data_IF_178810854593
#
_entry.id   IF_178810854593
#
_cell.length_a   1.000
_cell.length_b   1.000
_cell.length_c   1.000
_cell.angle_alpha   90.00
_cell.angle_beta   90.00
_cell.angle_gamma   90.00
#
_symmetry.space_group_name_H-M   'P 1'
#
loop_
_entity.id
_entity.type
_entity.pdbx_description
1 polymer ?
#
# COMPACT_ATOMS: atom_id res chain seq x y z
N UNK A 1 -32.32 3.86 -5.44
CA UNK A 1 -31.01 4.10 -4.76
C UNK A 1 -30.07 4.15 -5.45
N UNK A 2 -29.09 4.60 -5.59
CA UNK A 2 -27.75 4.46 -6.49
C UNK A 2 -27.53 2.97 -6.37
N UNK A 3 -27.61 2.21 -7.53
CA UNK A 3 -26.57 1.09 -6.98
C UNK A 3 -25.02 1.13 -6.76
N UNK A 4 -24.38 1.25 -6.15
CA UNK A 4 -22.90 1.01 -5.79
C UNK A 4 -22.50 -0.60 -6.24
N UNK A 5 -21.55 -0.99 -6.96
CA UNK A 5 -21.21 -2.10 -7.27
C UNK A 5 -19.74 -2.11 -6.18
N UNK A 6 -19.43 -2.88 -5.46
CA UNK A 6 -18.19 -3.20 -5.40
C UNK A 6 -17.86 -4.36 -5.54
N UNK A 7 -16.81 -4.82 -5.75
CA UNK A 7 -15.93 -6.26 -6.23
C UNK A 7 -14.38 -5.99 -5.35
N UNK A 8 -14.43 -7.60 -5.06
CA UNK A 8 -13.67 -8.00 -4.02
C UNK A 8 -12.54 -8.35 -4.94
N UNK A 9 -10.60 -8.15 -5.34
CA UNK A 9 -10.21 -9.51 -5.33
C UNK A 9 -9.11 -9.19 -4.71
N UNK A 10 -9.40 -11.01 -4.10
CA UNK A 10 -8.80 -12.00 -3.15
C UNK A 10 -7.81 -12.83 -3.77
N UNK A 11 -6.41 -13.20 -3.49
CA UNK A 11 -6.07 -14.21 -3.65
C UNK A 11 -5.93 -15.52 -2.49
N UNK A 12 -6.32 -16.62 -3.44
CA UNK A 12 -6.91 -17.54 -2.94
C UNK A 12 -5.71 -18.88 -2.54
N UNK A 13 -4.63 -18.59 -2.39
CA UNK A 13 -3.16 -19.33 -2.39
C UNK A 13 -2.10 -18.47 -1.32
N UNK A 14 -0.72 -18.52 -1.60
CA UNK A 14 0.11 -17.86 -0.91
C UNK A 14 0.29 -16.22 -1.38
N UNK A 15 -0.19 -16.01 -2.57
CA UNK A 15 0.63 -15.03 -2.91
C UNK A 15 0.66 -14.94 -4.68
N UNK A 16 1.52 -13.85 -5.41
CA UNK A 16 1.81 -14.35 -7.10
C UNK A 16 0.89 -14.67 -7.87
N UNK A 17 -0.59 -14.94 -7.38
CA UNK A 17 -1.98 -15.16 -8.23
C UNK A 17 -2.02 -14.61 -9.58
N UNK A 18 -1.16 -13.59 -9.78
CA UNK A 18 -1.42 -12.43 -11.09
C UNK A 18 -2.69 -11.31 -10.31
N UNK A 19 -3.12 -11.41 -8.94
CA UNK A 19 -4.09 -10.17 -9.00
C UNK A 19 -3.85 -9.49 -9.68
N UNK A 20 -2.81 -8.02 -9.57
CA UNK A 20 -2.75 -7.30 -10.33
C UNK A 20 -2.71 -6.54 -11.44
N UNK A 21 -2.85 -8.16 -12.37
CA UNK A 21 -3.51 -8.05 -13.55
C UNK A 21 -4.91 -8.05 -13.86
N UNK A 22 -5.50 -9.50 -12.75
CA UNK A 22 -6.82 -8.35 -12.84
C UNK A 22 -7.58 -7.45 -11.80
N UNK A 23 -6.90 -6.54 -10.88
CA UNK A 23 -7.15 -5.41 -10.75
C UNK A 23 -7.21 -4.46 -11.90
N UNK A 24 -5.68 -4.53 -12.84
CA UNK A 24 -5.62 -3.51 -14.16
C UNK A 24 -6.71 -4.07 -14.75
N UNK A 25 -7.33 -5.02 -15.51
CA UNK A 25 -8.11 -5.30 -16.02
C UNK A 25 -9.43 -4.45 -15.52
N UNK A 26 -9.76 -5.12 -14.41
CA UNK A 26 -11.74 -4.55 -13.86
C UNK A 26 -11.29 -2.49 -13.50
N UNK A 27 -10.38 -2.10 -13.00
CA UNK A 27 -10.05 -0.80 -12.86
C UNK A 27 -10.51 0.10 -14.07
N UNK A 28 -10.75 -0.10 -15.09
CA UNK A 28 -10.85 0.64 -15.73
C UNK A 28 -12.46 1.36 -15.83
N UNK A 29 -13.22 0.10 -15.05
CA UNK A 29 -14.67 0.30 -15.47
C UNK A 29 -15.34 0.75 -13.42
N UNK A 30 -13.96 0.99 -12.71
CA UNK A 30 -14.45 1.52 -11.58
C UNK A 30 -14.03 2.56 -11.11
N UNK A 31 -14.77 3.66 -10.71
CA UNK A 31 -14.27 5.16 -10.29
C UNK A 31 -13.46 4.97 -8.66
N UNK A 32 -13.02 3.88 -7.92
CA UNK A 32 -12.57 3.65 -7.21
C UNK A 32 -11.40 2.66 -6.90
N UNK A 33 -10.21 2.49 -6.77
CA UNK A 33 -9.62 1.41 -7.00
C UNK A 33 -8.97 1.53 -5.07
N UNK A 34 -9.18 0.62 -4.68
CA UNK A 34 -8.60 0.25 -2.98
C UNK A 34 -7.77 -0.72 -2.28
N UNK A 35 -6.49 -0.28 -1.90
CA UNK A 35 -6.29 -1.18 -1.27
C UNK A 35 -6.61 -1.09 0.06
N UNK A 36 -6.88 -2.72 0.58
CA UNK A 36 -7.23 -2.45 1.98
C UNK A 36 -6.01 -3.04 3.00
N UNK A 37 -5.08 -4.07 2.82
CA UNK A 37 -4.48 -4.42 4.16
C UNK A 37 -3.07 -4.28 3.13
N UNK A 38 -1.94 -4.97 3.88
CA UNK A 38 -0.52 -5.22 3.78
C UNK A 38 0.01 -3.89 3.78
N UNK A 39 1.10 -3.84 3.04
CA UNK A 39 2.21 -2.03 3.13
C UNK A 39 3.09 -2.58 1.96
N UNK A 40 4.12 -1.83 1.75
CA UNK A 40 5.15 -2.09 0.94
C UNK A 40 5.86 -3.00 0.48
N UNK A 41 5.37 -4.93 1.69
CA UNK A 41 5.75 -6.27 1.13
C UNK A 41 5.04 -6.54 -0.21
N UNK A 42 3.77 -6.13 -0.78
CA UNK A 42 3.43 -6.81 -1.93
C UNK A 42 4.13 -5.88 -2.95
N UNK A 43 4.52 -6.57 -4.16
CA UNK A 43 4.62 -5.67 -5.36
C UNK A 43 3.73 -6.39 -6.29
N UNK A 44 3.17 -5.39 -7.52
CA UNK A 44 2.21 -6.33 -8.23
C UNK A 44 2.44 -5.11 -9.64
N UNK A 45 3.25 -6.59 -10.73
CA UNK A 45 3.74 -5.94 -12.29
C UNK A 45 1.95 -5.44 -12.43
N UNK A 46 2.57 -4.32 -13.38
CA UNK A 46 1.40 -3.86 -14.13
C UNK A 46 2.07 -3.73 -15.43
N UNK A 47 1.54 -3.88 -16.94
CA UNK A 47 2.24 -3.58 -17.90
C UNK A 47 0.97 -1.93 -18.17
N UNK A 48 1.49 -0.95 -18.58
CA UNK A 48 0.59 0.16 -19.02
C UNK A 48 1.68 0.52 -20.18
N UNK A 49 0.49 1.10 -21.34
CA UNK A 49 1.11 1.15 -22.58
C UNK A 49 2.09 0.76 -23.04
N UNK A 50 2.69 -0.37 -23.39
CA UNK A 50 3.93 -1.92 -23.22
C UNK A 50 4.66 -1.00 -22.25
N UNK A 51 4.91 -1.12 -21.56
CA UNK A 51 5.91 -0.35 -20.15
C UNK A 51 5.47 -0.94 -18.26
N UNK A 52 6.57 -1.69 -18.24
CA UNK A 52 6.34 -2.37 -17.04
C UNK A 52 6.62 -1.47 -15.79
N UNK A 53 5.87 -1.48 -14.94
CA UNK A 53 6.03 -0.48 -13.71
C UNK A 53 5.37 -1.39 -12.49
N UNK A 54 6.54 -1.26 -11.80
CA UNK A 54 6.25 -2.08 -10.45
C UNK A 54 5.72 -0.90 -9.34
N UNK A 55 4.01 -1.86 -8.58
CA UNK A 55 3.90 -0.51 -7.48
C UNK A 55 3.65 -1.25 -6.37
N UNK A 56 3.87 -1.18 -5.26
CA UNK A 56 3.98 -1.10 -4.14
C UNK A 56 3.13 -1.29 -3.08
N UNK A 57 3.08 0.29 -2.62
CA UNK A 57 1.62 0.82 -1.46
C UNK A 57 0.70 1.49 -2.80
N UNK A 58 0.66 2.10 -4.19
CA UNK A 58 0.05 3.15 -4.97
C UNK A 58 -1.20 1.81 -5.17
N UNK A 59 -2.04 1.56 -5.60
CA UNK A 59 -3.10 1.41 -6.58
C UNK A 59 -3.00 1.21 -7.91
N UNK A 60 -3.00 0.23 -8.42
CA UNK A 60 -2.43 0.17 -10.05
C UNK A 60 -3.52 1.24 -11.15
N UNK A 61 -4.74 1.39 -10.60
CA UNK A 61 -5.63 2.68 -10.63
C UNK A 61 -4.94 3.68 -11.12
N UNK A 62 -3.94 3.99 -10.25
CA UNK A 62 -3.08 5.62 -10.46
C UNK A 62 -2.61 6.04 -12.29
N UNK A 63 -2.43 4.52 -12.73
CA UNK A 63 -2.00 5.05 -14.38
C UNK A 63 -2.81 5.17 -15.44
N UNK A 64 -4.47 4.89 -14.62
CA UNK A 64 -5.35 4.99 -15.68
C UNK A 64 -6.10 6.62 -14.92
N UNK A 65 -5.43 7.18 -14.26
CA UNK A 65 -5.84 8.12 -13.71
C UNK A 65 -7.37 8.35 -12.74
N UNK A 66 -7.07 7.29 -11.93
CA UNK A 66 -8.61 6.61 -11.51
C UNK A 66 -8.17 7.19 -9.89
N UNK A 67 -8.88 7.31 -9.11
CA UNK A 67 -9.24 7.41 -7.47
C UNK A 67 -8.54 6.20 -6.78
N UNK A 68 -7.24 6.52 -6.19
CA UNK A 68 -6.83 5.13 -5.96
C UNK A 68 -6.63 5.38 -4.22
N UNK A 69 -7.46 4.70 -3.80
CA UNK A 69 -7.13 4.88 -1.93
C UNK A 69 -6.30 3.78 -1.27
N UNK A 70 -5.29 4.28 -0.21
CA UNK A 70 -4.97 3.12 0.94
C UNK A 70 -5.62 3.07 1.78
N UNK A 71 -6.31 2.53 2.50
CA UNK A 71 -6.92 2.15 3.46
C UNK A 71 -6.46 1.98 4.88
N UNK A 72 -7.12 2.24 5.78
CA UNK A 72 -6.81 2.16 7.34
C UNK A 72 -6.33 0.62 7.80
N UNK A 73 -6.16 -0.68 6.77
CA UNK A 73 -6.06 -1.56 6.84
C UNK A 73 -4.55 -1.92 6.22
N UNK A 74 -3.89 -0.90 6.13
CA UNK A 74 -2.70 -0.80 5.24
C UNK A 74 -1.71 -0.57 6.27
N UNK A 75 -0.41 -0.65 6.44
CA UNK A 75 0.70 -0.49 7.07
C UNK A 75 1.67 0.60 5.83
N UNK A 76 1.91 2.00 6.35
CA UNK A 76 2.32 2.74 5.25
C UNK A 76 4.02 3.14 6.39
N UNK A 77 5.06 2.72 4.81
CA UNK A 77 6.05 3.34 4.97
C UNK A 77 6.18 4.84 4.25
N UNK A 78 6.58 5.97 5.40
CA UNK A 78 6.18 6.84 4.39
C UNK A 78 7.34 7.22 3.70
N UNK A 79 8.47 6.66 3.82
CA UNK A 79 9.58 7.19 2.85
C UNK A 79 9.48 5.67 1.93
N UNK A 80 9.36 4.63 1.51
CA UNK A 80 8.51 3.84 0.66
C UNK A 80 7.50 4.69 -0.46
N UNK A 81 6.09 5.06 0.08
CA UNK A 81 5.83 5.70 -0.31
C UNK A 81 6.45 6.76 -0.79
N UNK A 82 6.86 7.93 -0.42
CA UNK A 82 7.49 9.08 -1.06
C UNK A 82 8.11 8.81 -2.55
N UNK A 83 9.41 7.81 -1.93
CA UNK A 83 9.95 7.29 -3.60
C UNK A 83 9.32 6.84 -4.47
N UNK A 84 8.02 6.08 -4.23
CA UNK A 84 7.01 5.23 -5.62
C UNK A 84 6.23 6.73 -6.11
N UNK A 85 5.71 7.62 -5.33
CA UNK A 85 5.45 9.04 -5.92
C UNK A 85 6.23 9.70 -6.37
N UNK A 86 7.52 9.94 -6.61
CA UNK A 86 8.66 10.35 -7.27
C UNK A 86 8.80 9.41 -8.80
N UNK A 87 8.95 7.81 -8.19
CA UNK A 87 9.08 7.43 -9.81
C UNK A 87 7.90 7.59 -10.51
N UNK A 88 6.77 7.15 -10.02
CA UNK A 88 5.67 7.60 -10.86
C UNK A 88 5.38 8.88 -11.54
N UNK A 89 5.94 10.42 -10.78
CA UNK A 89 6.05 11.30 -11.42
C UNK A 89 7.13 11.50 -12.74
N UNK A 90 8.40 10.47 -12.09
CA UNK A 90 9.60 10.98 -13.17
C UNK A 90 9.11 10.13 -14.69
N UNK A 91 8.21 9.14 -14.37
CA UNK A 91 7.50 8.38 -15.30
C UNK A 91 6.26 9.13 -16.70
N UNK A 92 6.04 10.28 -15.62
CA UNK A 92 4.84 11.41 -16.10
C UNK A 92 3.64 11.28 -15.77
N UNK A 93 3.67 10.54 -14.75
CA UNK A 93 1.75 10.26 -14.00
C UNK A 93 1.89 12.04 -13.16
N UNK A 94 0.91 11.92 -12.80
CA UNK A 94 0.32 12.33 -11.73
C UNK A 94 -0.11 11.96 -10.76
N UNK A 95 0.18 11.74 -9.57
CA UNK A 95 0.28 12.20 -7.77
C UNK A 95 -0.47 13.08 -7.57
N UNK A 96 -1.65 13.21 -6.99
CA UNK A 96 -2.07 14.43 -6.45
C UNK A 96 -3.51 14.30 -5.46
N UNK A 97 -3.77 14.86 -4.66
CA UNK A 97 -4.58 15.07 -3.78
C UNK A 97 -6.31 14.84 -4.21
N UNK A 98 -6.16 14.76 -5.70
CA UNK A 98 -7.65 14.45 -6.24
C UNK A 98 -7.01 12.82 -6.54
N UNK A 99 -6.52 12.41 -6.98
CA UNK A 99 -6.20 10.96 -7.20
C UNK A 99 -5.42 9.54 -6.46
N UNK A 100 -4.88 10.52 -4.72
CA UNK A 100 -4.49 9.18 -4.18
C UNK A 100 -4.95 9.79 -2.80
N UNK A 101 -5.54 9.07 -2.54
CA UNK A 101 -6.18 9.16 -0.80
C UNK A 101 -5.62 8.08 0.15
N UNK A 102 -5.27 8.82 1.53
CA UNK A 102 -5.13 7.95 2.71
C UNK A 102 -5.67 8.28 3.15
N UNK A 103 -5.87 7.26 4.12
CA UNK A 103 -6.68 7.07 5.61
C UNK A 103 -5.62 7.40 6.57
N UNK A 104 -5.85 8.31 7.49
CA UNK A 104 -5.13 8.68 8.55
C UNK A 104 -4.99 7.95 9.29
N UNK A 105 -6.19 6.69 9.40
CA UNK A 105 -5.81 5.62 10.38
C UNK A 105 -5.24 4.90 10.10
N UNK A 106 -4.54 4.70 8.65
CA UNK A 106 -3.58 3.67 8.46
C UNK A 106 -2.50 4.04 9.79
N UNK A 107 -1.70 2.63 9.75
CA UNK A 107 -0.54 2.38 10.90
C UNK A 107 0.79 3.00 9.62
N UNK A 108 1.72 4.10 10.70
CA UNK A 108 3.15 4.22 10.09
C UNK A 108 4.24 3.40 10.19
N UNK A 109 4.92 2.62 9.28
CA UNK A 109 6.10 2.08 9.78
C UNK A 109 7.10 2.84 9.67
N UNK A 110 7.48 2.58 10.59
CA UNK A 110 8.89 3.44 11.55
C UNK A 110 9.91 3.24 11.58
N UNK A 111 11.43 3.72 11.36
CA UNK A 111 12.79 2.71 11.30
C UNK A 111 13.15 1.56 12.08
N UNK A 112 12.52 1.87 13.58
CA UNK A 112 12.65 0.48 13.65
C UNK A 112 11.98 -1.01 14.24
N UNK A 113 10.52 -0.33 12.97
CA UNK A 113 10.25 -1.60 12.73
C UNK A 113 10.69 -2.61 11.93
N UNK A 114 11.41 -1.95 10.64
CA UNK A 114 12.29 -2.20 9.55
C UNK A 114 13.48 -2.72 10.56
N UNK A 115 14.17 -2.39 11.20
CA UNK A 115 15.36 -3.06 12.40
C UNK A 115 14.73 -4.14 13.01
N UNK A 116 13.45 -4.56 13.43
CA UNK A 116 13.27 -4.97 14.34
C UNK A 116 12.95 -6.72 13.81
N UNK A 117 12.38 -6.09 12.23
CA UNK A 117 11.73 -7.46 11.51
C UNK A 117 13.44 -8.00 10.82
N UNK A 118 14.04 -7.27 10.52
CA UNK A 118 15.49 -7.87 10.45
C UNK A 118 16.21 -8.58 11.62
N UNK A 119 15.97 -8.24 12.39
CA UNK A 119 16.71 -8.76 13.92
C UNK A 119 16.24 -10.12 14.14
N UNK A 120 14.67 -10.23 13.91
CA UNK A 120 14.21 -11.43 14.33
C UNK A 120 13.96 -12.31 13.38
N UNK A 121 14.51 -11.97 12.33
CA UNK A 121 14.47 -13.06 10.98
C UNK A 121 16.16 -13.57 11.16
N UNK A 122 16.57 -13.28 11.94
CA UNK A 122 18.31 -13.56 12.24
C UNK A 122 18.21 -14.58 13.39
N UNK A 123 17.22 -14.98 14.39
CA UNK A 123 16.66 -15.83 15.42
C UNK A 123 15.43 -17.06 15.15
N UNK A 124 14.42 -16.16 14.24
CA UNK A 124 12.84 -17.07 13.69
C UNK A 124 12.82 -16.64 12.18
N UNK A 125 13.34 -17.80 11.55
CA UNK A 125 13.25 -17.69 9.55
C UNK A 125 11.57 -17.92 9.50
N UNK A 126 10.92 -16.63 9.10
CA UNK A 126 9.51 -16.52 8.42
C UNK A 126 9.82 -16.60 7.08
N UNK A 127 10.90 -16.13 6.60
CA UNK A 127 11.27 -15.43 5.29
C UNK A 127 10.04 -14.16 4.96
N UNK A 128 10.36 -13.12 5.83
CA UNK A 128 9.65 -11.86 5.65
C UNK A 128 10.60 -10.79 4.79
N UNK A 129 9.77 -9.93 4.29
CA UNK A 129 10.48 -8.87 3.09
C UNK A 129 11.19 -8.33 4.13
N UNK A 130 11.36 -7.67 5.59
CA UNK A 130 12.23 -7.17 5.91
C UNK A 130 11.84 -5.46 5.84
N UNK A 131 10.64 -5.30 5.32
CA UNK A 131 10.15 -3.68 5.74
C UNK A 131 8.98 -3.52 6.64
N UNK A 132 9.21 -4.03 7.75
CA UNK A 132 8.78 -3.94 9.45
C UNK A 132 7.20 -4.42 9.16
N UNK A 133 6.59 -5.12 8.73
CA UNK A 133 5.44 -5.23 8.39
C UNK A 133 4.82 -5.68 9.53
N UNK A 134 5.26 -7.04 9.80
CA UNK A 134 4.97 -7.68 11.16
C UNK A 134 5.33 -6.78 12.57
N UNK A 135 6.39 -6.30 12.47
CA UNK A 135 6.43 -4.88 14.02
C UNK A 135 5.16 -3.91 13.74
N UNK A 136 5.45 -3.45 12.86
CA UNK A 136 4.15 -2.37 12.78
C UNK A 136 2.68 -3.16 12.97
N UNK A 137 2.16 -4.34 12.23
CA UNK A 137 0.84 -4.68 12.64
C UNK A 137 1.13 -5.05 14.02
N UNK A 138 2.29 -5.73 15.23
CA UNK A 138 2.06 -5.99 16.08
C UNK A 138 1.92 -4.70 17.18
N UNK A 139 2.71 -3.40 16.82
CA UNK A 139 2.05 -2.51 17.52
C UNK A 139 0.81 -1.55 17.25
N UNK A 140 -0.34 -1.79 15.51
CA UNK A 140 -1.30 -1.69 15.78
C UNK A 140 -2.15 -2.29 16.65
N UNK A 141 -2.01 -4.38 16.89
CA UNK A 141 -2.89 -4.95 17.58
C UNK A 141 -2.39 -4.97 19.23
N UNK A 142 -1.26 -4.29 19.72
CA UNK A 142 -1.28 -3.92 20.86
C UNK A 142 -1.81 -2.67 21.34
N UNK A 143 -1.92 -1.81 19.85
CA UNK A 143 -2.68 -0.41 20.76
C UNK A 143 -1.22 0.40 20.60
N UNK A 144 -0.11 0.06 20.55
CA UNK A 144 0.77 0.98 20.87
C UNK A 144 1.07 2.08 19.36
N UNK A 145 1.01 1.65 18.12
CA UNK A 145 1.27 1.68 16.96
C UNK A 145 0.68 3.38 16.87
N UNK A 146 1.48 4.28 16.23
CA UNK A 146 1.32 5.99 15.46
C UNK A 146 0.68 5.13 14.05
N UNK A 147 -0.63 6.16 14.05
CA UNK A 147 -1.67 6.25 12.77
C UNK A 147 -1.34 7.14 11.84
N UNK A 148 -1.54 7.35 10.61
CA UNK A 148 -0.85 8.76 9.57
C UNK A 148 -1.97 10.30 10.46
N UNK A 149 -2.83 10.33 11.08
CA UNK A 149 -3.56 11.38 11.95
C UNK A 149 -2.66 11.90 12.91
N UNK A 150 -1.77 10.77 13.53
CA UNK A 150 -0.79 11.29 14.58
C UNK A 150 0.48 11.53 14.10
N UNK A 151 1.04 10.79 13.34
CA UNK A 151 2.12 11.14 12.57
C UNK A 151 2.46 12.20 11.71
N UNK A 152 1.52 13.50 11.37
CA UNK A 152 1.60 14.22 10.70
C UNK A 152 1.23 15.81 12.11
N UNK A 153 0.65 15.18 12.94
CA UNK A 153 0.41 16.34 14.32
C UNK A 153 1.68 16.19 15.05
N UNK A 154 2.67 17.39 15.37
CA UNK A 154 3.37 17.59 16.14
C UNK A 154 2.82 16.97 17.56
N UNK A 155 1.79 17.75 18.32
CA UNK A 155 1.35 17.63 19.15
C UNK A 155 1.24 16.11 19.60
N UNK A 156 1.16 14.91 18.96
CA UNK A 156 0.91 13.59 18.73
C UNK A 156 2.02 12.90 18.59
N UNK A 157 3.01 12.94 17.95
CA UNK A 157 3.87 12.87 17.41
C UNK A 157 4.87 12.56 18.24
#
# INVERSE_FOLDING_TARGET
MKNYKTIAIIGTQWGDEGKGKVVHYLSRNADYIVRYQGGNNAGHTVVFDNKEYILHLIPSGILEHKKCVIANGVVIDPEALYNEIQFLKSKGFNVTKENLFISDRAHVILPYHKYLDVVREKTQKIGTTQRGIGPCYADKYSRSGIRISDYLEEGTF
#
